data_IF_306485258103
#
_entry.id   IF_306485258103
#
_cell.length_a   1.000
_cell.length_b   1.000
_cell.length_c   1.000
_cell.angle_alpha   90.00
_cell.angle_beta   90.00
_cell.angle_gamma   90.00
#
_symmetry.space_group_name_H-M   'P 1'
#
loop_
_entity.id
_entity.type
_entity.pdbx_description
1 polymer ?
#
# COMPACT_ATOMS: atom_id res chain seq x y z
N UNK A 1 -2.72 -33.55 13.01
CA UNK A 1 -1.62 -32.41 13.37
C UNK A 1 -2.37 -31.05 13.57
N UNK A 2 -1.95 -30.68 14.95
CA UNK A 2 -1.85 -29.25 15.43
C UNK A 2 -1.01 -28.24 14.95
N UNK A 3 -1.67 -27.81 13.64
CA UNK A 3 -0.98 -26.16 13.15
C UNK A 3 -0.06 -25.38 14.94
N UNK A 4 1.14 -25.51 14.46
CA UNK A 4 1.91 -24.73 15.51
C UNK A 4 0.75 -23.62 16.02
N UNK A 5 1.37 -22.81 16.58
CA UNK A 5 0.84 -21.23 16.43
C UNK A 5 1.86 -20.57 15.78
N UNK A 6 3.12 -20.61 15.93
CA UNK A 6 4.11 -20.06 15.20
C UNK A 6 3.93 -20.58 13.55
N UNK A 7 3.22 -21.66 13.22
CA UNK A 7 2.89 -21.69 11.75
C UNK A 7 1.17 -21.00 11.23
N UNK A 8 0.68 -20.91 12.27
CA UNK A 8 -0.25 -19.60 11.94
C UNK A 8 0.27 -18.03 11.86
N UNK A 9 0.80 -17.85 12.84
CA UNK A 9 1.71 -16.87 12.59
C UNK A 9 2.49 -16.14 11.90
N UNK A 10 3.24 -17.24 11.10
CA UNK A 10 4.49 -17.42 10.00
C UNK A 10 2.83 -16.98 8.15
N UNK A 11 1.85 -18.01 8.61
CA UNK A 11 0.90 -17.60 7.38
C UNK A 11 0.33 -15.97 7.49
N UNK A 12 -0.03 -15.74 8.56
CA UNK A 12 -0.30 -14.28 8.52
C UNK A 12 0.17 -13.07 8.19
N UNK A 13 1.37 -13.26 9.04
CA UNK A 13 2.66 -12.30 8.48
C UNK A 13 3.03 -12.44 6.69
N UNK A 14 2.80 -13.80 6.58
CA UNK A 14 2.70 -13.93 4.53
C UNK A 14 1.98 -13.45 3.92
N UNK A 15 0.51 -13.60 4.39
CA UNK A 15 -1.24 -13.22 3.93
C UNK A 15 -0.59 -11.59 3.88
N UNK A 16 -0.67 -11.15 5.05
CA UNK A 16 -0.03 -9.45 5.34
C UNK A 16 0.77 -8.86 4.21
N UNK A 17 1.70 -9.70 4.05
CA UNK A 17 3.21 -9.23 2.78
C UNK A 17 2.43 -9.34 1.62
N UNK A 18 1.85 -10.41 1.29
CA UNK A 18 1.11 -10.48 0.06
C UNK A 18 -0.40 -9.26 0.18
N UNK A 19 -0.79 -9.03 0.57
CA UNK A 19 -1.83 -8.00 0.62
C UNK A 19 -1.19 -6.83 0.51
N UNK A 20 -0.32 -6.71 1.28
CA UNK A 20 0.53 -5.20 1.38
C UNK A 20 1.13 -5.08 -0.10
N UNK A 21 1.89 -6.07 -0.74
CA UNK A 21 2.17 -5.89 -2.06
C UNK A 21 1.03 -5.63 -3.16
N UNK A 22 0.06 -6.75 -3.22
CA UNK A 22 -1.13 -6.92 -4.10
C UNK A 22 -1.75 -4.53 -3.79
N UNK A 23 -1.57 -4.21 -2.47
CA UNK A 23 -2.42 -3.13 -2.89
C UNK A 23 -1.32 -2.21 -2.86
N UNK A 24 -0.12 -1.97 -3.10
CA UNK A 24 0.72 -1.16 -3.37
C UNK A 24 1.09 -1.41 -5.31
N UNK A 25 1.16 -2.50 -5.85
CA UNK A 25 1.02 -2.65 -7.28
C UNK A 25 0.03 -1.58 -7.68
N UNK A 26 -1.86 -2.12 -7.01
CA UNK A 26 -2.59 -1.35 -7.07
C UNK A 26 -2.62 -0.03 -7.21
N UNK A 27 -2.29 0.50 -6.01
CA UNK A 27 -1.49 2.05 -5.87
C UNK A 27 -1.04 2.76 -7.02
N UNK A 28 -0.18 1.79 -7.40
CA UNK A 28 0.84 2.43 -8.90
C UNK A 28 0.17 2.47 -9.64
N UNK A 29 -0.10 1.09 -10.13
CA UNK A 29 -1.56 1.28 -11.75
C UNK A 29 -2.28 2.59 -11.42
N UNK A 30 -3.04 2.89 -10.94
CA UNK A 30 -4.00 4.07 -10.36
C UNK A 30 -3.25 5.38 -10.41
N UNK A 31 -1.83 5.45 -10.07
CA UNK A 31 -1.36 7.03 -10.24
C UNK A 31 -0.68 6.87 -11.66
N UNK A 32 -0.45 5.49 -12.55
CA UNK A 32 -0.15 5.91 -13.87
C UNK A 32 -0.82 5.72 -14.51
N UNK A 33 -2.44 5.61 -13.75
CA UNK A 33 -3.78 6.32 -14.74
C UNK A 33 -4.41 7.58 -14.55
N UNK A 34 -3.09 8.75 -13.60
CA UNK A 34 -3.44 9.31 -13.01
C UNK A 34 -5.01 10.03 -11.75
N UNK A 35 -5.25 8.42 -11.18
CA UNK A 35 -6.15 8.12 -10.48
C UNK A 35 -5.90 9.54 -9.30
N UNK A 36 -6.78 10.06 -8.49
CA UNK A 36 -6.63 11.07 -7.25
C UNK A 36 -6.63 9.98 -6.10
N UNK A 37 -5.91 10.06 -4.86
CA UNK A 37 -5.73 9.19 -3.87
C UNK A 37 -7.12 9.13 -3.45
N UNK A 38 -8.04 9.74 -3.35
CA UNK A 38 -9.20 9.23 -2.76
C UNK A 38 -9.92 8.90 -3.66
N UNK A 39 -9.98 8.72 -5.35
CA UNK A 39 -10.48 7.17 -6.15
C UNK A 39 -9.76 6.48 -5.37
N UNK A 40 -8.74 6.13 -5.77
CA UNK A 40 -7.98 4.82 -5.12
C UNK A 40 -8.33 4.25 -3.89
N UNK A 41 -8.37 4.98 -2.56
CA UNK A 41 -8.91 4.56 -1.69
C UNK A 41 -10.64 4.29 -1.61
N UNK A 42 -11.28 4.55 -2.43
CA UNK A 42 -12.82 4.45 -2.62
C UNK A 42 -12.51 2.73 -3.15
N UNK A 43 -11.86 3.14 -4.30
CA UNK A 43 -10.77 1.63 -5.13
C UNK A 43 -11.07 0.41 -4.21
N UNK A 44 -10.25 0.78 -3.17
CA UNK A 44 -9.89 -0.21 -1.82
C UNK A 44 -11.31 -0.65 -0.65
N UNK A 45 -11.92 0.20 -1.11
CA UNK A 45 -12.69 0.25 0.01
C UNK A 45 -13.48 1.03 0.94
N UNK A 46 -12.10 2.24 1.26
CA UNK A 46 -12.32 3.17 1.82
C UNK A 46 -10.83 2.79 3.06
N UNK A 47 -10.56 1.77 3.11
CA UNK A 47 -9.27 1.29 3.60
C UNK A 47 -8.28 0.74 2.81
N UNK A 48 -6.56 1.49 3.00
CA UNK A 48 -6.56 2.70 3.41
C UNK A 48 -6.99 3.68 3.23
N UNK A 49 -7.02 4.54 3.84
CA UNK A 49 -8.06 6.34 3.50
C UNK A 49 -6.75 6.98 2.34
N UNK A 50 -7.15 8.10 2.03
CA UNK A 50 -6.35 8.76 0.49
C UNK A 50 -5.39 9.52 0.86
N UNK A 51 -5.49 9.99 2.59
CA UNK A 51 -4.29 10.66 2.63
C UNK A 51 -3.31 9.45 2.97
N UNK A 52 -3.46 8.41 3.88
CA UNK A 52 -3.05 7.19 4.51
C UNK A 52 -2.21 6.71 2.76
N UNK A 53 -2.29 6.46 1.45
CA UNK A 53 -2.16 6.10 0.45
C UNK A 53 -1.22 7.18 -0.14
N UNK A 54 -1.32 8.57 0.11
CA UNK A 54 -0.46 9.42 -0.06
C UNK A 54 0.92 10.02 0.64
N UNK A 55 0.41 9.65 2.07
CA UNK A 55 1.80 9.33 2.88
C UNK A 55 2.58 7.99 2.84
N UNK A 56 2.23 7.32 2.40
CA UNK A 56 3.17 5.97 2.11
C UNK A 56 3.70 6.15 1.00
N UNK A 57 2.93 6.13 -0.21
CA UNK A 57 3.26 6.10 -1.89
C UNK A 57 3.31 7.53 -2.56
N UNK A 58 2.89 8.18 -1.79
CA UNK A 58 3.47 9.59 -2.36
C UNK A 58 4.54 10.22 -2.07
N UNK A 59 5.42 9.82 -1.27
CA UNK A 59 6.35 10.18 -1.04
C UNK A 59 7.99 10.11 -1.92
N UNK A 60 7.19 10.13 -3.02
CA UNK A 60 8.62 9.71 -4.18
C UNK A 60 8.84 11.10 -5.05
N UNK A 61 8.11 12.15 -4.55
CA UNK A 61 8.77 13.56 -5.04
C UNK A 61 9.53 13.91 -3.80
N UNK A 62 10.29 13.32 -3.48
CA UNK A 62 11.74 14.29 -2.97
C UNK A 62 11.87 15.25 -4.15
N UNK A 63 11.61 16.55 -3.59
CA UNK A 63 12.35 17.57 -4.70
C UNK A 63 13.21 17.85 -3.96
N UNK A 64 14.57 17.54 -5.05
CA UNK A 64 15.56 17.84 -4.25
C UNK A 64 16.01 19.28 -4.11
N UNK A 65 15.97 19.64 -2.98
CA UNK A 65 16.72 21.33 -2.76
C UNK A 65 17.63 21.52 -3.59
N UNK A 66 17.42 22.55 -4.46
CA UNK A 66 18.77 23.10 -5.63
C UNK A 66 19.16 23.89 -4.42
N UNK A 67 20.21 23.77 -4.29
CA UNK A 67 21.15 24.30 -3.36
C UNK A 67 21.75 25.03 -4.47
N UNK A 68 21.57 26.26 -4.41
CA UNK A 68 21.95 27.38 -5.07
C UNK A 68 22.98 27.97 -4.35
#
# INVERSE_FOLDING_TARGET
MTTSIEELMQNAVDTRRVAQTAIALAVREARAADWSWDRISAALGGSPNGETLRRNFGGGSGGRPEQA
#
